data_IF_831700106882
#
_entry.id   IF_831700106882
#
_cell.length_a   1.000
_cell.length_b   1.000
_cell.length_c   1.000
_cell.angle_alpha   90.00
_cell.angle_beta   90.00
_cell.angle_gamma   90.00
#
_symmetry.space_group_name_H-M   'P 1'
#
loop_
_entity.id
_entity.type
_entity.pdbx_description
1 polymer ?
#
# COMPACT_ATOMS: atom_id res chain seq x y z
N UNK A 1 3.00 0.17 -15.07
CA UNK A 1 2.43 0.81 -14.55
C UNK A 1 2.55 1.28 -13.85
N UNK A 2 2.76 2.69 -13.79
CA UNK A 2 4.00 3.76 -13.13
C UNK A 2 2.93 4.35 -12.11
N UNK A 3 3.27 3.62 -11.17
CA UNK A 3 2.47 4.48 -9.88
C UNK A 3 3.56 5.12 -9.34
N UNK A 4 2.58 6.50 -8.78
CA UNK A 4 3.50 7.42 -8.11
C UNK A 4 2.85 7.63 -6.33
N UNK A 5 4.01 7.61 -5.19
CA UNK A 5 3.40 7.04 -4.19
C UNK A 5 3.07 8.69 -3.48
N UNK A 6 2.05 9.42 -3.16
CA UNK A 6 1.97 10.50 -2.41
C UNK A 6 2.72 10.72 -1.56
N UNK A 7 2.86 12.23 -1.59
CA UNK A 7 3.87 12.88 -0.38
C UNK A 7 3.10 12.06 1.34
N UNK A 8 1.98 12.11 1.34
CA UNK A 8 1.15 11.19 2.47
C UNK A 8 1.95 10.11 2.76
N UNK A 9 1.90 9.42 1.78
CA UNK A 9 2.47 7.47 1.35
C UNK A 9 3.69 7.56 2.18
N UNK A 10 4.31 8.38 1.24
CA UNK A 10 6.01 8.69 1.59
C UNK A 10 6.37 9.25 3.19
N UNK A 11 5.49 9.96 3.16
CA UNK A 11 5.65 10.69 4.77
C UNK A 11 5.55 9.15 5.56
N UNK A 12 4.49 8.62 5.81
CA UNK A 12 3.92 7.36 6.38
C UNK A 12 4.84 5.91 6.14
N UNK A 13 5.66 6.01 5.01
CA UNK A 13 6.71 4.49 5.06
C UNK A 13 7.69 5.18 6.02
N UNK A 14 8.11 6.83 5.05
CA UNK A 14 9.58 7.30 6.45
C UNK A 14 9.35 7.12 8.02
N UNK A 15 8.35 7.40 8.57
CA UNK A 15 7.98 7.76 10.27
C UNK A 15 7.51 6.07 10.84
N UNK A 16 7.40 4.93 9.58
CA UNK A 16 7.21 3.77 10.30
C UNK A 16 8.27 2.82 9.83
N UNK A 17 9.16 3.46 9.39
CA UNK A 17 10.41 2.59 8.78
C UNK A 17 10.05 1.20 8.09
N UNK A 18 8.90 1.81 6.96
CA UNK A 18 8.36 0.63 6.03
C UNK A 18 9.38 0.95 4.58
N UNK A 19 9.71 0.21 3.91
CA UNK A 19 11.01 0.02 3.13
C UNK A 19 9.48 0.54 1.88
N UNK A 20 9.72 1.00 0.85
CA UNK A 20 9.34 1.51 -0.35
C UNK A 20 8.99 0.14 -1.26
N UNK A 21 9.53 -0.81 -1.36
CA UNK A 21 9.57 -2.38 -1.62
C UNK A 21 7.94 -2.71 -1.50
N UNK A 22 8.47 -2.52 -0.15
CA UNK A 22 7.24 -3.02 0.59
C UNK A 22 5.43 -2.57 0.08
N UNK A 23 5.54 -1.30 -0.54
CA UNK A 23 4.07 -0.53 -1.29
C UNK A 23 4.04 -1.70 -2.75
N UNK A 24 5.52 -1.69 -3.09
CA UNK A 24 5.27 -2.43 -4.78
C UNK A 24 4.90 -3.93 -4.32
N UNK A 25 5.28 -4.41 -3.77
CA UNK A 25 5.28 -5.78 -3.42
C UNK A 25 3.55 -5.90 -3.28
N UNK A 26 3.16 -5.43 -2.35
CA UNK A 26 1.54 -5.15 -2.02
C UNK A 26 0.79 -4.99 -3.16
N UNK A 27 0.81 -3.96 -3.75
CA UNK A 27 0.21 -3.70 -5.27
C UNK A 27 0.57 -4.98 -6.17
N UNK A 28 1.99 -5.40 -6.39
CA UNK A 28 1.98 -7.08 -7.36
C UNK A 28 1.34 -8.12 -6.56
N UNK A 29 1.53 -8.43 -5.17
CA UNK A 29 1.30 -9.65 -4.52
C UNK A 29 0.31 -9.39 -3.70
N UNK A 30 -0.35 -8.63 -3.17
CA UNK A 30 -1.70 -8.63 -2.22
C UNK A 30 -2.18 -9.97 -1.70
N UNK A 31 -2.06 -9.83 -0.52
CA UNK A 31 -2.69 -10.92 0.35
C UNK A 31 -4.63 -10.98 0.00
N UNK A 32 -5.43 -9.55 -0.13
CA UNK A 32 -6.20 -9.51 -0.62
C UNK A 32 -6.69 -8.21 -1.13
N UNK A 33 -7.38 -8.25 -2.45
CA UNK A 33 -7.57 -6.67 -2.60
C UNK A 33 -8.99 -6.42 -2.43
N UNK A 34 -9.07 -5.39 -2.49
CA UNK A 34 -11.05 -4.74 -2.47
C UNK A 34 -10.95 -3.36 -2.94
N UNK A 35 -11.76 -3.34 -3.95
CA UNK A 35 -12.41 -2.07 -4.42
C UNK A 35 -13.47 -1.22 -3.83
N UNK A 36 -13.17 -0.09 -3.15
CA UNK A 36 -13.85 0.48 -2.72
C UNK A 36 -14.96 0.98 -3.31
N UNK A 37 -16.26 1.60 -2.52
CA UNK A 37 -16.92 2.53 -3.00
C UNK A 37 -16.62 3.63 -4.02
N UNK A 38 -15.59 4.70 -3.88
CA UNK A 38 -14.44 5.91 -4.33
C UNK A 38 -13.83 5.16 -5.82
N UNK A 39 -14.25 3.67 -5.79
CA UNK A 39 -13.60 3.50 -7.18
C UNK A 39 -11.75 3.49 -6.99
N UNK A 40 -11.64 3.36 -5.76
CA UNK A 40 -10.26 2.98 -5.27
C UNK A 40 -10.26 1.75 -4.96
N UNK A 41 -8.42 0.86 -5.72
CA UNK A 41 -7.99 -0.70 -4.75
C UNK A 41 -7.51 -0.52 -3.73
N UNK A 42 -8.16 -1.02 -2.48
CA UNK A 42 -7.23 -0.99 -1.43
C UNK A 42 -6.70 -2.34 -1.29
N UNK A 43 -5.35 -2.35 -1.68
CA UNK A 43 -4.33 -3.69 -1.60
C UNK A 43 -3.91 -4.05 0.44
N UNK A 44 -4.43 -4.82 0.76
CA UNK A 44 -3.92 -5.75 1.74
C UNK A 44 -2.85 -6.49 1.72
N UNK A 45 -1.70 -6.18 2.58
CA UNK A 45 -0.47 -7.18 3.20
C UNK A 45 -0.07 -7.58 4.47
N UNK A 46 0.10 -8.26 5.19
CA UNK A 46 1.10 -8.73 5.97
C UNK A 46 2.32 -7.89 6.05
N UNK A 47 2.51 -7.30 6.99
CA UNK A 47 3.98 -6.98 7.44
C UNK A 47 4.44 -7.67 8.72
N UNK A 48 5.14 -9.13 8.58
CA UNK A 48 5.15 -9.99 9.33
C UNK A 48 6.98 -9.34 9.91
N UNK A 49 7.22 -8.40 9.53
CA UNK A 49 8.45 -8.00 9.96
C UNK A 49 8.26 -6.76 10.60
N UNK A 50 6.88 -5.98 10.98
CA UNK A 50 6.50 -5.07 11.75
C UNK A 50 5.45 -5.66 13.10
N UNK A 51 5.63 -6.72 13.63
CA UNK A 51 4.77 -7.91 14.38
C UNK A 51 4.04 -8.21 13.78
N UNK A 52 3.70 -8.75 12.37
CA UNK A 52 2.26 -9.34 12.08
C UNK A 52 1.07 -8.22 11.74
N UNK A 53 1.16 -6.65 11.73
CA UNK A 53 0.67 -6.18 11.61
C UNK A 53 0.00 -6.42 10.17
N UNK A 54 -1.28 -5.75 9.48
CA UNK A 54 -2.08 -5.71 8.19
C UNK A 54 -1.85 -4.36 8.08
N UNK A 55 -1.44 -4.00 6.93
CA UNK A 55 -1.46 -2.49 6.17
C UNK A 55 -1.90 -2.82 5.01
N UNK A 56 -2.88 -1.48 4.50
CA UNK A 56 -3.56 -1.30 3.50
C UNK A 56 -2.48 0.03 2.90
N UNK A 57 -2.36 -0.92 0.86
CA UNK A 57 -2.11 0.83 0.22
C UNK A 57 -3.14 0.52 -0.48
N UNK A 58 -3.41 1.89 -0.45
CA UNK A 58 -4.47 2.43 -1.70
C UNK A 58 -4.28 2.94 -2.70
N UNK A 59 -4.62 2.95 -4.17
CA UNK A 59 -4.01 3.11 -5.34
C UNK A 59 -5.65 3.65 -5.69
N UNK A 60 -5.54 4.47 -6.21
CA UNK A 60 -6.69 5.35 -6.91
C UNK A 60 -6.13 5.66 -8.24
N UNK A 61 -6.37 4.91 -9.45
CA UNK A 61 -6.07 4.59 -11.07
C UNK A 61 -6.98 6.19 -11.43
N UNK A 62 -7.41 7.38 -11.08
CA UNK A 62 -8.08 8.53 -11.98
C UNK A 62 -6.09 10.00 -11.56
N UNK A 63 -5.57 9.44 -10.81
CA UNK A 63 -4.96 10.42 -10.54
C UNK A 63 -3.73 10.57 -11.18
#
# INVERSE_FOLDING_TARGET
MDFKLSVHTQDMLKERAIPEEWVWRTINTPDWENVGDDNNTHYFKSIVEHGGRFLHAVVNPHV
#
